data_IF_748850346105
#
_entry.id   IF_748850346105
#
_cell.length_a   1.000
_cell.length_b   1.000
_cell.length_c   1.000
_cell.angle_alpha   90.00
_cell.angle_beta   90.00
_cell.angle_gamma   90.00
#
_symmetry.space_group_name_H-M   'P 1'
#
loop_
_entity.id
_entity.type
_entity.pdbx_description
1 polymer ?
#
# COMPACT_ATOMS: atom_id res chain seq x y z
N UNK A 1 38.17 -19.59 3.28
CA UNK A 1 36.90 -20.00 3.29
C UNK A 1 35.92 -18.93 3.25
N UNK A 2 35.46 -18.43 2.23
CA UNK A 2 34.73 -17.13 2.12
C UNK A 2 33.31 -17.52 1.56
N UNK A 3 32.14 -16.61 2.10
CA UNK A 3 30.68 -17.00 1.48
C UNK A 3 29.97 -17.80 2.11
N UNK A 4 29.17 -16.96 3.12
CA UNK A 4 28.07 -16.91 3.42
C UNK A 4 27.54 -15.83 3.98
N UNK A 5 27.30 -14.60 1.65
CA UNK A 5 26.41 -13.87 2.16
C UNK A 5 25.23 -14.15 2.41
N UNK A 6 24.58 -13.44 3.03
CA UNK A 6 22.83 -13.71 3.36
C UNK A 6 22.10 -13.21 2.12
N UNK A 7 20.71 -13.77 2.51
CA UNK A 7 19.93 -12.53 1.77
C UNK A 7 18.95 -14.13 1.55
N UNK A 8 17.83 -14.06 3.09
CA UNK A 8 16.79 -15.12 2.95
C UNK A 8 15.60 -14.40 3.36
N UNK A 9 15.37 -13.08 3.67
CA UNK A 9 14.58 -12.09 4.29
C UNK A 9 13.69 -11.23 3.07
N UNK A 10 14.11 -11.13 2.04
CA UNK A 10 13.36 -10.40 1.02
C UNK A 10 12.75 -10.30 -0.09
N UNK A 11 11.99 -12.00 -0.19
CA UNK A 11 11.32 -12.72 -0.98
C UNK A 11 10.19 -12.75 -0.09
N UNK A 12 9.70 -12.64 0.91
CA UNK A 12 8.31 -12.60 1.55
C UNK A 12 7.83 -11.47 1.60
N UNK A 13 8.62 -9.94 2.11
CA UNK A 13 7.94 -8.80 1.65
C UNK A 13 7.20 -8.39 0.19
N UNK A 14 8.22 -9.06 0.10
CA UNK A 14 8.16 -8.47 -2.09
C UNK A 14 6.10 -9.23 -2.23
N UNK A 15 5.95 -10.36 -1.56
CA UNK A 15 4.76 -11.23 -2.20
C UNK A 15 3.33 -10.01 -1.26
N UNK A 16 3.67 -9.92 -0.07
CA UNK A 16 2.69 -8.96 0.48
C UNK A 16 2.65 -7.31 0.03
N UNK A 17 3.67 -7.13 -0.35
CA UNK A 17 3.72 -5.84 -0.85
C UNK A 17 3.27 -5.26 -2.11
N UNK A 18 3.25 -7.22 -2.81
CA UNK A 18 2.38 -7.02 -4.02
C UNK A 18 0.88 -7.30 -4.27
N UNK A 19 0.42 -7.86 -3.10
CA UNK A 19 -0.97 -7.78 -2.45
C UNK A 19 -1.31 -6.58 -2.24
N UNK A 20 -0.61 -6.10 -1.23
CA UNK A 20 -1.02 -4.84 -0.73
C UNK A 20 -1.11 -3.63 -1.81
N UNK A 21 -0.31 -3.43 -2.89
CA UNK A 21 -0.10 -2.58 -4.19
C UNK A 21 -1.55 -3.04 -4.99
N UNK A 22 -2.08 -3.97 -5.16
CA UNK A 22 -3.13 -4.51 -6.32
C UNK A 22 -4.19 -4.17 -5.80
N UNK A 23 -4.36 -4.68 -3.90
CA UNK A 23 -5.58 -4.38 -3.28
C UNK A 23 -6.22 -2.98 -3.55
N UNK A 24 -5.06 -2.07 -3.05
CA UNK A 24 -4.77 -0.25 -3.11
C UNK A 24 -5.19 -0.19 -4.39
N UNK A 25 -4.31 -0.39 -4.93
CA UNK A 25 -4.93 -0.07 -6.87
C UNK A 25 -6.22 0.09 -7.47
N UNK A 26 -6.61 -1.05 -7.03
CA UNK A 26 -7.96 -1.71 -6.85
C UNK A 26 -9.33 -0.83 -6.80
N UNK A 27 -9.04 -0.58 -5.19
CA UNK A 27 -9.86 0.56 -4.58
C UNK A 27 -9.77 1.97 -4.82
N UNK A 28 -8.56 2.47 -5.10
CA UNK A 28 -8.04 3.94 -5.83
C UNK A 28 -8.69 3.82 -7.25
N UNK A 29 -8.65 3.06 -7.63
CA UNK A 29 -8.99 3.47 -9.51
C UNK A 29 -11.10 3.13 -9.04
N UNK A 30 -11.81 2.74 -8.52
CA UNK A 30 -13.01 2.59 -8.21
C UNK A 30 -13.57 4.51 -8.28
N UNK A 31 -12.56 5.33 -7.26
CA UNK A 31 -13.28 6.92 -7.05
C UNK A 31 -12.31 7.26 -7.75
N UNK A 32 -11.16 6.95 -8.27
CA UNK A 32 -10.33 8.08 -9.41
C UNK A 32 -9.67 6.84 -10.45
N UNK A 33 -10.26 6.62 -11.21
CA UNK A 33 -9.87 5.89 -12.45
C UNK A 33 -8.56 6.03 -13.10
N UNK A 34 -8.30 6.89 -12.97
CA UNK A 34 -6.91 7.07 -13.56
C UNK A 34 -6.10 8.10 -12.29
N UNK A 35 -5.86 7.21 -11.46
CA UNK A 35 -4.83 7.74 -10.01
C UNK A 35 -3.61 6.81 -10.51
N UNK A 36 -2.26 7.46 -10.34
CA UNK A 36 -1.19 6.47 -10.15
C UNK A 36 -0.87 6.46 -8.90
N UNK A 37 -1.31 4.79 -8.22
CA UNK A 37 -1.04 4.45 -6.86
C UNK A 37 0.61 3.81 -6.86
N UNK A 38 1.46 4.55 -5.61
CA UNK A 38 2.42 3.82 -5.28
C UNK A 38 2.84 3.35 -3.59
N UNK A 39 3.09 2.43 -3.52
CA UNK A 39 3.53 1.49 -2.15
C UNK A 39 5.05 2.12 -1.72
N UNK A 40 5.48 2.84 -0.49
CA UNK A 40 6.43 3.10 -0.53
C UNK A 40 6.53 2.50 0.95
N UNK A 41 7.42 1.96 1.64
CA UNK A 41 7.86 2.08 2.92
C UNK A 41 8.13 3.68 3.16
N UNK A 42 7.02 3.55 4.74
CA UNK A 42 7.14 4.74 5.85
C UNK A 42 7.08 4.78 6.84
N UNK A 43 7.75 6.13 7.54
CA UNK A 43 8.52 6.04 9.25
C UNK A 43 6.50 6.06 9.84
N UNK A 44 6.08 6.35 8.86
CA UNK A 44 4.57 7.36 9.34
C UNK A 44 3.43 6.69 9.06
N UNK A 45 2.64 6.36 9.51
CA UNK A 45 1.43 6.09 9.12
C UNK A 45 0.80 7.18 8.51
N UNK A 46 0.87 7.14 7.10
CA UNK A 46 -0.01 8.81 6.11
C UNK A 46 -0.06 8.45 5.04
N UNK A 47 -1.28 8.65 4.31
CA UNK A 47 -1.00 9.09 2.62
C UNK A 47 -0.46 10.29 2.27
N UNK A 48 0.47 10.17 1.35
CA UNK A 48 0.75 11.12 0.52
C UNK A 48 -0.36 11.14 -0.72
N UNK A 49 -1.02 12.26 -0.62
CA UNK A 49 -1.94 12.49 -1.96
C UNK A 49 -1.76 13.79 -2.76
N UNK A 50 -1.84 13.70 -3.90
CA UNK A 50 -1.97 15.10 -4.77
C UNK A 50 -3.51 15.68 -4.74
N UNK A 51 -4.00 15.65 -3.75
CA UNK A 51 -5.78 15.49 -4.10
C UNK A 51 -5.93 16.72 -2.62
N UNK A 52 -7.68 16.88 -3.38
CA UNK A 52 -8.66 18.09 -2.05
C UNK A 52 -8.46 17.45 -0.96
N UNK A 53 -9.11 17.97 0.03
CA UNK A 53 -9.00 17.59 1.23
C UNK A 53 -10.52 16.69 1.44
N UNK A 54 -11.50 16.83 0.91
CA UNK A 54 -12.62 15.90 0.88
C UNK A 54 -12.13 15.03 0.27
N UNK A 55 -11.55 14.64 -0.99
CA UNK A 55 -10.65 13.56 -1.58
C UNK A 55 -9.96 13.12 -1.06
N UNK A 56 -9.03 13.12 0.06
CA UNK A 56 -8.26 13.35 1.15
C UNK A 56 -8.92 11.81 2.28
N UNK A 57 -9.88 12.58 2.36
CA UNK A 57 -11.41 11.96 3.33
C UNK A 57 -11.84 10.68 2.74
N UNK A 58 -12.19 10.71 1.73
CA UNK A 58 -12.81 9.44 0.97
C UNK A 58 -11.57 8.82 0.09
N UNK A 59 -10.53 8.63 0.53
CA UNK A 59 -8.73 7.71 0.42
C UNK A 59 -9.18 7.40 2.44
N UNK A 60 -9.04 8.32 3.05
CA UNK A 60 -8.95 7.65 4.30
C UNK A 60 -9.57 7.10 4.52
N UNK A 61 -10.88 6.71 4.57
CA UNK A 61 -12.20 6.04 4.42
C UNK A 61 -12.23 4.49 4.16
N UNK A 62 -11.86 4.38 2.46
CA UNK A 62 -11.52 3.46 1.71
C UNK A 62 -10.56 2.71 2.55
N UNK A 63 -9.02 3.28 3.09
CA UNK A 63 -7.77 2.76 3.26
C UNK A 63 -8.17 1.97 4.60
N UNK A 64 -8.99 2.82 5.97
CA UNK A 64 -9.66 2.06 7.04
C UNK A 64 -10.46 0.81 6.91
N UNK A 65 -11.14 1.24 5.79
CA UNK A 65 -11.80 0.35 5.34
C UNK A 65 -10.90 -1.28 5.02
N UNK A 66 -10.17 -1.31 4.61
CA UNK A 66 -9.50 -2.35 4.03
C UNK A 66 -7.89 -3.00 4.53
N UNK A 67 -7.69 -1.97 5.69
CA UNK A 67 -7.43 -2.49 7.18
C UNK A 67 -8.23 -3.82 7.66
N UNK A 68 -9.73 -2.91 8.28
CA UNK A 68 -10.81 -3.67 8.96
C UNK A 68 -10.83 -5.13 8.09
N UNK A 69 -10.85 -4.97 7.09
CA UNK A 69 -11.29 -6.15 6.34
C UNK A 69 -10.29 -7.07 6.25
N UNK A 70 -8.85 -6.99 6.42
CA UNK A 70 -7.41 -7.51 6.71
C UNK A 70 -7.77 -8.35 8.00
N UNK A 71 -7.78 -7.41 8.79
CA UNK A 71 -7.80 -8.06 10.36
C UNK A 71 -8.84 -9.53 10.47
N UNK A 72 -10.08 -9.27 9.74
CA UNK A 72 -11.44 -10.24 9.43
C UNK A 72 -10.70 -11.63 9.23
#
# INVERSE_FOLDING_TARGET
MSQHYGESQANDLSSEYSALATGLTKRVHRIFPYALVKVKPMQTNGLNSDTSKSDREKLNRMLEEMFEEADM
#
